data_IF_727424548083
#
_entry.id   IF_727424548083
#
_cell.length_a   1.000
_cell.length_b   1.000
_cell.length_c   1.000
_cell.angle_alpha   90.00
_cell.angle_beta   90.00
_cell.angle_gamma   90.00
#
_symmetry.space_group_name_H-M   'P 1'
#
loop_
_entity.id
_entity.type
_entity.pdbx_description
1 polymer ?
#
# COMPACT_ATOMS: atom_id res chain seq x y z
N UNK A 1 -1.42 -2.47 -38.93
CA UNK A 1 -2.15 -3.17 -37.76
C UNK A 1 -1.77 -4.82 -38.07
N UNK A 2 -0.98 -5.25 -38.51
CA UNK A 2 -0.54 -7.20 -38.45
C UNK A 2 1.14 -6.47 -37.20
N UNK A 3 1.62 -5.33 -36.97
CA UNK A 3 2.46 -5.61 -36.42
C UNK A 3 2.40 -5.53 -34.61
N UNK A 4 1.41 -4.06 -35.01
CA UNK A 4 0.76 -3.90 -33.46
C UNK A 4 -0.25 -4.80 -32.57
N UNK A 5 -0.79 -5.83 -33.56
CA UNK A 5 -1.45 -7.42 -33.04
C UNK A 5 -0.29 -7.95 -32.76
N UNK A 6 0.86 -8.27 -33.18
CA UNK A 6 1.78 -8.91 -32.53
C UNK A 6 2.52 -8.43 -30.84
N UNK A 7 2.56 -7.15 -31.24
CA UNK A 7 3.13 -6.42 -29.70
C UNK A 7 2.09 -6.71 -28.63
N UNK A 8 0.51 -6.59 -29.11
CA UNK A 8 -0.35 -6.59 -28.07
C UNK A 8 -0.65 -8.14 -27.51
N UNK A 9 -0.30 -9.47 -28.60
CA UNK A 9 0.16 -10.85 -28.15
C UNK A 9 1.22 -10.94 -27.21
N UNK A 10 2.49 -10.28 -27.55
CA UNK A 10 3.78 -10.09 -26.66
C UNK A 10 3.36 -9.64 -25.35
N UNK A 11 2.60 -8.65 -25.00
CA UNK A 11 2.28 -7.94 -24.00
C UNK A 11 1.22 -8.92 -23.26
N UNK A 12 0.33 -9.85 -23.62
CA UNK A 12 -0.34 -10.76 -23.10
C UNK A 12 -0.12 -11.76 -22.44
N UNK A 13 0.67 -12.23 -22.91
CA UNK A 13 1.94 -13.74 -23.06
C UNK A 13 2.87 -12.46 -21.85
N UNK A 14 3.46 -11.86 -21.48
CA UNK A 14 4.25 -11.18 -20.47
C UNK A 14 3.35 -10.22 -19.80
N UNK A 15 2.40 -10.41 -18.98
CA UNK A 15 1.53 -9.65 -18.25
C UNK A 15 2.35 -8.51 -17.35
N UNK A 16 3.68 -9.02 -16.70
CA UNK A 16 4.61 -8.30 -15.65
C UNK A 16 5.44 -7.69 -15.98
N UNK A 17 6.28 -8.07 -17.68
CA UNK A 17 7.45 -7.40 -18.45
C UNK A 17 7.59 -6.10 -18.74
N UNK A 18 7.83 -5.11 -18.13
CA UNK A 18 8.00 -3.38 -19.41
C UNK A 18 8.79 -3.67 -20.52
N UNK A 19 9.32 -4.96 -21.25
CA UNK A 19 10.16 -4.91 -22.14
C UNK A 19 9.05 -5.01 -23.73
N UNK A 20 8.56 -5.81 -23.48
CA UNK A 20 7.21 -5.64 -24.54
C UNK A 20 6.68 -4.68 -24.94
N UNK A 21 6.04 -3.80 -23.64
CA UNK A 21 5.59 -2.74 -23.44
C UNK A 21 6.43 -1.54 -24.15
N UNK A 22 7.36 -1.04 -23.46
CA UNK A 22 8.47 -0.30 -23.76
C UNK A 22 8.57 -0.25 -25.28
N UNK A 23 8.86 -1.30 -26.01
CA UNK A 23 8.46 -1.37 -27.77
C UNK A 23 7.57 -1.44 -28.15
N UNK A 24 6.05 -1.63 -27.67
CA UNK A 24 4.78 -0.97 -27.95
C UNK A 24 4.72 0.66 -27.96
N UNK A 25 5.29 1.30 -26.91
CA UNK A 25 5.19 2.60 -26.70
C UNK A 25 6.02 3.37 -27.59
N UNK A 26 7.47 2.59 -27.94
CA UNK A 26 8.02 3.54 -29.23
C UNK A 26 7.26 3.11 -30.44
N UNK A 27 6.81 1.98 -31.11
CA UNK A 27 5.60 1.86 -32.45
C UNK A 27 4.71 3.12 -32.01
N UNK A 28 3.89 3.26 -30.65
CA UNK A 28 2.78 4.08 -30.46
C UNK A 28 3.45 5.83 -31.42
N UNK A 29 4.75 6.22 -30.55
CA UNK A 29 5.33 7.36 -30.85
C UNK A 29 5.55 7.56 -32.40
N UNK A 30 6.41 6.08 -33.28
CA UNK A 30 6.60 6.42 -34.19
C UNK A 30 5.56 6.24 -35.45
N UNK A 31 4.07 5.94 -34.71
CA UNK A 31 2.87 6.36 -35.56
C UNK A 31 2.30 7.37 -35.49
N UNK A 32 2.50 8.23 -35.14
CA UNK A 32 2.26 9.56 -34.45
C UNK A 32 1.17 9.88 -33.08
N UNK A 33 1.37 8.85 -32.20
CA UNK A 33 0.61 8.80 -31.06
C UNK A 33 1.65 8.78 -29.79
N UNK A 34 2.02 10.28 -29.36
CA UNK A 34 3.66 10.32 -28.67
C UNK A 34 2.67 10.12 -27.07
N UNK A 35 1.21 11.05 -27.24
CA UNK A 35 0.60 10.95 -25.49
C UNK A 35 0.55 9.73 -25.29
N UNK A 36 0.59 8.44 -26.17
CA UNK A 36 0.12 6.97 -25.87
C UNK A 36 1.80 6.07 -25.13
N UNK A 37 2.60 6.78 -25.88
CA UNK A 37 3.69 6.52 -25.74
C UNK A 37 4.06 6.93 -24.24
N UNK A 38 3.85 8.10 -24.11
CA UNK A 38 4.34 8.75 -22.91
C UNK A 38 3.12 8.48 -21.63
N UNK A 39 2.33 7.84 -21.80
CA UNK A 39 1.33 7.00 -20.63
C UNK A 39 2.22 6.18 -20.65
N UNK A 40 2.22 5.30 -21.24
CA UNK A 40 2.88 3.38 -21.03
C UNK A 40 4.31 3.46 -20.82
N UNK A 41 5.36 4.21 -21.03
CA UNK A 41 6.42 5.27 -20.21
C UNK A 41 6.10 5.31 -18.88
N UNK A 42 5.55 6.71 -18.42
CA UNK A 42 5.22 7.10 -16.98
C UNK A 42 4.88 5.51 -16.24
N UNK A 43 3.93 5.03 -16.76
CA UNK A 43 3.08 3.96 -16.05
C UNK A 43 4.02 3.16 -15.38
N UNK A 44 4.92 2.46 -16.87
CA UNK A 44 6.00 1.47 -16.96
C UNK A 44 6.74 2.04 -15.37
N UNK A 45 7.75 3.34 -15.57
CA UNK A 45 8.33 3.76 -14.71
C UNK A 45 7.50 3.51 -13.24
N UNK A 46 6.37 4.56 -13.07
CA UNK A 46 5.87 4.76 -11.16
C UNK A 46 5.57 3.06 -11.00
N UNK A 47 5.71 2.27 -11.39
CA UNK A 47 5.18 0.70 -11.33
C UNK A 47 6.63 0.42 -10.86
N UNK A 48 7.95 0.44 -10.70
CA UNK A 48 9.11 0.12 -10.56
C UNK A 48 9.43 0.85 -9.00
N UNK A 49 8.36 2.09 -9.01
CA UNK A 49 9.02 3.03 -7.36
C UNK A 49 7.26 2.09 -6.63
N UNK A 50 7.67 2.38 -5.28
CA UNK A 50 6.77 2.52 -4.17
C UNK A 50 5.96 3.11 -4.29
N UNK A 51 4.55 3.39 -4.12
CA UNK A 51 4.04 4.01 -4.37
C UNK A 51 3.61 5.33 -3.46
N UNK A 52 4.33 4.77 -2.62
CA UNK A 52 4.79 6.09 -1.02
C UNK A 52 5.53 6.72 -1.59
N UNK A 53 6.19 6.73 -2.80
CA UNK A 53 7.71 7.29 -3.52
C UNK A 53 7.26 7.85 -4.56
N UNK A 54 6.29 7.45 -5.01
CA UNK A 54 6.20 8.50 -6.36
C UNK A 54 5.69 9.75 -6.53
N UNK A 55 6.15 10.08 -7.07
CA UNK A 55 5.88 11.45 -8.01
C UNK A 55 4.44 11.91 -8.08
N UNK A 56 3.55 12.70 -7.18
CA UNK A 56 2.42 13.50 -7.85
C UNK A 56 2.33 14.20 -8.93
N UNK A 57 3.15 14.55 -9.30
CA UNK A 57 3.70 15.60 -11.01
C UNK A 57 3.34 13.91 -12.07
N UNK A 58 3.86 12.81 -11.94
CA UNK A 58 3.94 12.20 -12.98
C UNK A 58 1.96 11.43 -12.83
N UNK A 59 2.06 11.07 -11.64
CA UNK A 59 0.59 10.52 -11.38
C UNK A 59 -0.48 11.69 -11.61
N UNK A 60 -0.25 12.62 -11.27
CA UNK A 60 -1.45 13.51 -12.07
C UNK A 60 -0.95 13.82 -13.69
N UNK A 61 0.14 13.31 -14.41
CA UNK A 61 0.51 13.59 -15.46
C UNK A 61 -0.44 12.27 -16.33
N UNK A 62 -0.19 11.26 -15.62
CA UNK A 62 -1.28 9.68 -16.04
C UNK A 62 -2.33 10.16 -15.85
N UNK A 63 -3.01 10.71 -14.69
CA UNK A 63 -4.12 11.22 -15.01
C UNK A 63 -5.17 12.07 -16.18
N UNK A 64 -4.08 12.87 -16.15
CA UNK A 64 -4.54 14.14 -17.16
C UNK A 64 -4.85 13.59 -18.76
N UNK A 65 -3.59 12.75 -18.91
CA UNK A 65 -3.75 11.65 -20.05
C UNK A 65 -4.81 10.99 -20.15
N UNK A 66 -5.12 10.39 -18.93
CA UNK A 66 -6.31 9.66 -18.74
C UNK A 66 -7.58 10.07 -19.08
N UNK A 67 -8.14 11.07 -18.15
CA UNK A 67 -8.97 12.17 -18.70
C UNK A 67 -9.07 12.34 -19.78
N UNK A 68 -8.38 12.71 -20.78
CA UNK A 68 -8.63 12.76 -22.02
C UNK A 68 -8.77 11.97 -23.08
N UNK A 69 -8.14 10.82 -22.99
CA UNK A 69 -7.76 9.39 -24.06
C UNK A 69 -8.43 8.48 -23.32
N UNK A 70 -8.38 8.32 -22.32
CA UNK A 70 -9.05 6.71 -21.72
C UNK A 70 -10.08 6.27 -22.77
N UNK A 71 -11.28 7.32 -23.22
CA UNK A 71 -12.27 6.89 -23.98
C UNK A 71 -11.30 5.50 -25.02
N UNK A 72 -10.61 6.46 -26.10
CA UNK A 72 -10.43 5.87 -27.24
C UNK A 72 -9.73 4.69 -27.16
N UNK A 73 -8.26 4.71 -26.01
CA UNK A 73 -7.59 3.56 -25.31
C UNK A 73 -7.73 2.84 -24.85
N UNK A 74 -9.52 2.71 -24.47
CA UNK A 74 -10.24 1.51 -23.99
C UNK A 74 -10.69 0.51 -24.96
N UNK A 75 -10.83 1.15 -26.01
CA UNK A 75 -11.77 0.23 -26.99
C UNK A 75 -12.56 -0.86 -27.34
N UNK A 76 -12.87 -1.77 -27.27
CA UNK A 76 -14.06 -2.59 -26.93
C UNK A 76 -14.58 -2.32 -25.60
N UNK A 77 -13.52 -2.11 -24.27
CA UNK A 77 -13.75 -1.63 -23.20
C UNK A 77 -14.42 -0.37 -22.61
N UNK A 78 -14.65 0.34 -23.69
CA UNK A 78 -15.31 1.48 -23.67
C UNK A 78 -17.02 1.29 -23.36
N UNK A 79 -17.34 1.96 -22.33
CA UNK A 79 -19.02 2.20 -21.94
C UNK A 79 -18.98 0.94 -21.23
N UNK A 80 -18.25 -0.45 -21.00
CA UNK A 80 -18.54 -1.31 -20.55
C UNK A 80 -18.54 -1.56 -18.74
N UNK A 81 -16.96 -0.34 -18.33
CA UNK A 81 -17.51 -0.01 -17.16
C UNK A 81 -15.93 0.86 -17.18
N UNK A 82 -15.24 1.14 -15.19
CA UNK A 82 -14.53 1.81 -15.26
C UNK A 82 -13.17 0.88 -15.81
N UNK A 83 -12.34 1.03 -16.57
CA UNK A 83 -10.66 0.38 -16.40
C UNK A 83 -10.08 1.50 -15.49
N UNK A 84 -9.33 0.24 -14.63
CA UNK A 84 -8.29 0.60 -14.07
C UNK A 84 -7.36 0.51 -15.39
N UNK A 85 -6.11 0.92 -15.44
CA UNK A 85 -4.56 0.96 -15.99
C UNK A 85 -3.74 0.45 -15.53
N UNK A 86 -2.66 -0.21 -15.89
CA UNK A 86 -1.59 -0.67 -15.03
C UNK A 86 -0.65 -1.07 -16.69
N UNK A 87 0.82 -0.19 -16.22
CA UNK A 87 2.15 -0.01 -16.86
C UNK A 87 1.70 0.10 -18.37
N UNK A 88 0.39 0.98 -18.52
CA UNK A 88 0.10 1.41 -20.09
C UNK A 88 -1.26 1.27 -20.61
N UNK A 89 -1.59 -0.36 -20.46
CA UNK A 89 -2.82 -0.93 -20.47
C UNK A 89 -3.89 -1.13 -20.00
N UNK A 90 -5.43 -1.26 -20.04
CA UNK A 90 -6.31 -2.06 -19.24
C UNK A 90 -5.58 -3.17 -18.45
N UNK A 91 -5.77 -3.17 -16.65
CA UNK A 91 -5.30 -3.95 -16.13
C UNK A 91 -6.65 -5.09 -15.74
N UNK A 92 -7.80 -4.09 -15.27
CA UNK A 92 -8.75 -4.65 -14.00
C UNK A 92 -10.14 -3.33 -15.14
N UNK A 93 -11.02 -4.30 -15.48
CA UNK A 93 -12.00 -3.55 -15.53
C UNK A 93 -13.44 -3.72 -14.32
N UNK A 94 -13.68 -2.52 -14.16
CA UNK A 94 -14.77 -2.47 -12.99
C UNK A 94 -16.29 -2.46 -13.44
N UNK A 95 -17.34 -3.26 -13.35
CA UNK A 95 -18.36 -3.53 -14.16
C UNK A 95 -19.43 -4.34 -12.99
N UNK A 96 -21.04 -4.06 -13.44
CA UNK A 96 -21.58 -5.41 -13.17
C UNK A 96 -21.36 -6.76 -13.86
N UNK A 97 -21.62 -7.30 -12.68
CA UNK A 97 -21.64 -8.90 -13.48
C UNK A 97 -22.31 -9.37 -14.45
N UNK A 98 -23.82 -8.58 -13.83
CA UNK A 98 -24.37 -9.30 -15.74
C UNK A 98 -23.49 -8.27 -17.00
N UNK A 99 -22.81 -7.16 -16.87
CA UNK A 99 -21.95 -6.61 -17.92
C UNK A 99 -20.80 -7.49 -18.47
N UNK A 100 -20.23 -8.31 -17.25
CA UNK A 100 -19.07 -8.83 -17.32
C UNK A 100 -19.49 -10.30 -18.51
N UNK A 101 -20.69 -11.11 -18.05
CA UNK A 101 -21.33 -12.19 -18.06
C UNK A 101 -22.25 -12.04 -19.68
N UNK A 102 -22.61 -10.51 -20.27
CA UNK A 102 -23.26 -10.82 -21.66
C UNK A 102 -21.81 -9.96 -22.20
N UNK A 103 -20.27 -9.92 -21.90
CA UNK A 103 -19.71 -9.30 -23.04
C UNK A 103 -18.24 -10.06 -22.58
N UNK A 104 -18.21 -10.83 -21.87
CA UNK A 104 -17.35 -11.63 -21.28
C UNK A 104 -16.12 -11.95 -22.39
N UNK A 105 -16.29 -12.42 -23.49
CA UNK A 105 -15.46 -12.56 -24.83
C UNK A 105 -14.63 -11.79 -24.93
N UNK A 106 -15.40 -10.15 -25.37
CA UNK A 106 -14.88 -8.93 -25.41
C UNK A 106 -13.94 -8.36 -24.57
N UNK A 107 -14.36 -8.66 -23.29
CA UNK A 107 -13.32 -8.22 -22.19
C UNK A 107 -12.20 -8.98 -22.00
N UNK A 108 -12.22 -10.32 -22.09
CA UNK A 108 -11.38 -11.33 -21.93
C UNK A 108 -10.19 -11.26 -23.31
N UNK A 109 -10.47 -10.95 -24.70
CA UNK A 109 -9.76 -10.54 -25.14
C UNK A 109 -8.54 -10.07 -25.35
N UNK A 110 -8.63 -8.52 -24.21
CA UNK A 110 -7.70 -7.72 -24.43
C UNK A 110 -7.05 -8.23 -23.35
N UNK A 111 -5.62 -7.15 -22.75
CA UNK A 111 -4.40 -6.94 -22.01
C UNK A 111 -4.87 -7.15 -20.66
N UNK A 112 -6.54 -7.30 -20.05
CA UNK A 112 -7.25 -7.50 -19.21
C UNK A 112 -6.94 -8.35 -18.18
N UNK A 113 -5.96 -8.10 -17.00
CA UNK A 113 -6.13 -9.60 -16.57
C UNK A 113 -6.99 -9.72 -15.13
N UNK A 114 -7.52 -8.82 -14.68
CA UNK A 114 -8.50 -8.59 -14.01
C UNK A 114 -10.07 -8.29 -13.86
N UNK A 115 -11.36 -8.57 -13.24
CA UNK A 115 -12.30 -8.25 -12.93
C UNK A 115 -12.83 -8.03 -11.79
N UNK A 116 -13.27 -6.30 -11.07
CA UNK A 116 -14.17 -6.23 -10.21
C UNK A 116 -15.45 -6.12 -10.76
N UNK A 117 -16.21 -7.08 -9.95
CA UNK A 117 -17.55 -6.94 -9.82
C UNK A 117 -18.50 -6.32 -9.08
N UNK A 118 -19.31 -5.45 -9.97
CA UNK A 118 -20.39 -5.36 -9.14
C UNK A 118 -21.89 -5.68 -8.58
N UNK A 119 -22.59 -5.75 -8.12
CA UNK A 119 -23.69 -6.36 -8.07
C UNK A 119 -23.66 -7.74 -8.28
N UNK A 120 -23.05 -8.72 -7.60
CA UNK A 120 -22.99 -9.50 -8.20
C UNK A 120 -23.72 -10.77 -7.28
N UNK A 121 -24.70 -10.46 -6.07
CA UNK A 121 -24.62 -11.42 -5.49
C UNK A 121 -25.39 -12.49 -6.15
N UNK A 122 -26.85 -12.64 -7.01
CA UNK A 122 -27.19 -13.81 -7.56
C UNK A 122 -26.43 -14.28 -8.82
N UNK A 123 -25.49 -13.71 -9.16
CA UNK A 123 -24.95 -14.40 -10.25
C UNK A 123 -23.37 -14.89 -10.44
N UNK A 124 -23.13 -15.42 -9.30
CA UNK A 124 -21.69 -15.83 -8.86
C UNK A 124 -21.63 -17.53 -9.23
N UNK A 125 -23.05 -18.28 -9.39
CA UNK A 125 -22.77 -19.31 -9.83
C UNK A 125 -22.59 -19.27 -11.36
N UNK A 126 -23.34 -18.42 -12.32
CA UNK A 126 -23.25 -18.12 -13.83
C UNK A 126 -21.36 -17.48 -13.76
N UNK A 127 -21.06 -16.61 -12.94
CA UNK A 127 -19.64 -16.28 -13.52
C UNK A 127 -18.98 -17.69 -12.81
N UNK A 128 -19.15 -18.99 -12.07
CA UNK A 128 -18.29 -19.82 -12.17
C UNK A 128 -18.34 -20.96 -13.53
N UNK A 129 -19.45 -20.70 -13.99
CA UNK A 129 -19.85 -21.12 -15.26
C UNK A 129 -19.08 -20.82 -16.24
N UNK A 130 -19.03 -19.31 -16.64
CA UNK A 130 -18.40 -18.67 -17.34
C UNK A 130 -17.05 -19.38 -17.98
N UNK A 131 -17.29 -19.67 -19.68
CA UNK A 131 -15.55 -20.39 -19.47
C UNK A 131 -14.42 -18.97 -20.00
N UNK A 132 -14.73 -17.93 -19.91
CA UNK A 132 -14.00 -17.20 -20.18
C UNK A 132 -13.30 -16.59 -18.62
N UNK A 133 -13.93 -17.02 -17.84
CA UNK A 133 -13.04 -16.52 -16.37
C UNK A 133 -11.83 -17.64 -16.35
N UNK A 134 -11.81 -18.44 -17.31
CA UNK A 134 -10.24 -19.19 -17.38
C UNK A 134 -9.07 -17.84 -18.25
N UNK A 135 -9.81 -16.77 -18.10
CA UNK A 135 -8.17 -15.75 -18.92
C UNK A 135 -8.03 -14.86 -17.67
N UNK A 136 -9.17 -14.82 -16.90
CA UNK A 136 -8.80 -13.97 -15.69
C UNK A 136 -7.40 -14.86 -14.35
N UNK A 137 -6.75 -14.05 -13.93
CA UNK A 137 -5.66 -13.99 -13.22
C UNK A 137 -6.32 -12.85 -11.94
N UNK A 138 -6.97 -12.06 -11.86
CA UNK A 138 -7.50 -11.62 -10.98
C UNK A 138 -9.15 -11.38 -10.68
N UNK A 139 -9.76 -11.67 -9.58
CA UNK A 139 -10.76 -11.78 -9.23
C UNK A 139 -11.31 -10.71 -7.93
N UNK A 140 -12.25 -9.67 -7.87
CA UNK A 140 -12.44 -8.88 -6.95
C UNK A 140 -13.85 -8.78 -6.99
N UNK A 141 -14.63 -9.13 -5.99
CA UNK A 141 -16.45 -9.34 -5.75
C UNK A 141 -16.79 -8.41 -4.28
N UNK A 142 -15.91 -6.86 -4.50
CA UNK A 142 -16.14 -6.06 -3.28
C UNK A 142 -17.77 -5.85 -3.06
N UNK A 143 -17.87 -5.34 -2.17
CA UNK A 143 -18.78 -4.47 -1.25
C UNK A 143 -20.43 -5.19 -1.64
N UNK A 144 -20.28 -6.66 -1.89
CA UNK A 144 -21.56 -7.51 -1.52
C UNK A 144 -21.35 -8.72 -1.29
N UNK A 145 -22.30 -8.95 -0.50
CA UNK A 145 -22.33 -10.66 0.53
C UNK A 145 -22.37 -11.77 -0.60
N UNK A 146 -21.22 -12.46 0.00
CA UNK A 146 -20.85 -13.46 -1.17
C UNK A 146 -21.20 -15.33 -0.22
N UNK A 147 -22.41 -15.94 -1.19
CA UNK A 147 -22.46 -17.02 0.39
C UNK A 147 -21.52 -18.31 0.27
N UNK A 148 -21.37 -19.12 1.29
CA UNK A 148 -20.87 -20.48 1.30
C UNK A 148 -21.15 -21.37 -0.46
N UNK A 149 -22.23 -21.23 -0.81
CA UNK A 149 -22.62 -21.99 -1.95
C UNK A 149 -21.92 -21.45 -3.21
N UNK A 150 -21.83 -20.06 -3.11
CA UNK A 150 -21.19 -19.46 -3.90
C UNK A 150 -19.80 -19.44 -4.10
N UNK A 151 -19.12 -19.22 -2.71
CA UNK A 151 -17.61 -19.31 -2.97
C UNK A 151 -17.38 -20.97 -3.18
N UNK A 152 -18.56 -21.93 -2.89
CA UNK A 152 -18.20 -23.45 -3.54
C UNK A 152 -17.91 -23.44 -4.80
N UNK A 153 -19.26 -22.87 -5.41
CA UNK A 153 -19.31 -22.94 -7.03
C UNK A 153 -18.10 -22.37 -7.39
N UNK A 154 -17.19 -21.31 -7.22
CA UNK A 154 -16.09 -20.76 -7.40
C UNK A 154 -15.07 -21.48 -7.50
N UNK A 155 -14.95 -22.15 -6.25
CA UNK A 155 -13.53 -22.89 -5.84
C UNK A 155 -13.47 -24.50 -6.99
N UNK A 156 -14.88 -25.11 -7.09
CA UNK A 156 -15.18 -25.90 -8.04
C UNK A 156 -15.17 -25.86 -9.65
N UNK A 157 -15.06 -24.57 -10.04
CA UNK A 157 -15.34 -24.60 -11.32
C UNK A 157 -13.74 -24.48 -11.94
N UNK A 158 -14.29 -25.48 -13.06
CA UNK A 158 -12.84 -25.80 -13.98
C UNK A 158 -12.62 -24.44 -15.12
N UNK A 159 -13.42 -22.94 -14.37
CA UNK A 159 -12.87 -21.95 -15.29
C UNK A 159 -12.11 -21.16 -14.58
N UNK A 160 -12.04 -21.20 -13.02
CA UNK A 160 -11.62 -20.20 -12.13
C UNK A 160 -9.51 -20.65 -11.97
N UNK A 161 -8.76 -21.67 -12.78
CA UNK A 161 -8.23 -22.63 -12.87
C UNK A 161 -6.67 -21.39 -12.68
N UNK A 162 -7.07 -20.39 -13.35
CA UNK A 162 -6.07 -19.49 -14.07
C UNK A 162 -5.72 -18.16 -12.79
N UNK A 163 -7.02 -18.61 -11.69
CA UNK A 163 -6.76 -17.48 -10.99
C UNK A 163 -5.64 -17.30 -9.70
N UNK A 164 -5.49 -15.89 -9.63
CA UNK A 164 -3.67 -16.06 -8.35
C UNK A 164 -4.13 -15.07 -7.71
N UNK A 165 -5.27 -13.97 -7.53
CA UNK A 165 -5.79 -12.80 -7.12
C UNK A 165 -6.95 -13.28 -6.71
N UNK A 166 -7.28 -13.24 -5.48
CA UNK A 166 -8.75 -13.06 -5.06
C UNK A 166 -9.35 -12.14 -3.83
N UNK A 167 -10.01 -11.05 -4.60
CA UNK A 167 -10.27 -9.87 -2.92
C UNK A 167 -11.98 -10.12 -2.92
N UNK A 168 -12.24 -10.57 -1.63
CA UNK A 168 -13.64 -10.64 -0.89
C UNK A 168 -13.54 -9.55 -0.13
N UNK A 169 -13.35 -8.35 -0.48
CA UNK A 169 -13.44 -7.60 0.73
C UNK A 169 -14.96 -6.50 1.10
N UNK A 170 -14.77 -6.41 1.87
CA UNK A 170 -16.82 -6.19 2.59
C UNK A 170 -17.74 -7.03 1.44
N UNK A 171 -17.42 -8.35 1.47
CA UNK A 171 -18.56 -9.25 1.33
C UNK A 171 -19.27 -10.30 2.50
N UNK A 172 -18.70 -9.68 3.66
CA UNK A 172 -19.47 -10.21 4.60
C UNK A 172 -18.59 -12.14 5.10
N UNK A 173 -17.62 -12.08 4.72
CA UNK A 173 -17.20 -13.73 4.81
C UNK A 173 -16.60 -13.26 6.33
N UNK A 174 -17.11 -14.61 7.38
CA UNK A 174 -17.19 -14.76 8.63
C UNK A 174 -16.48 -16.60 8.67
N UNK A 175 -16.22 -17.44 9.58
CA UNK A 175 -15.56 -18.58 9.77
C UNK A 175 -16.28 -19.30 9.22
N UNK A 176 -17.75 -19.54 9.02
CA UNK A 176 -18.54 -20.79 8.34
C UNK A 176 -18.29 -20.81 6.47
N UNK A 177 -17.94 -19.50 6.35
CA UNK A 177 -17.75 -19.14 4.64
C UNK A 177 -16.06 -20.12 4.86
N UNK A 178 -15.00 -20.25 5.30
CA UNK A 178 -13.69 -21.13 5.32
C UNK A 178 -13.86 -22.29 5.98
N UNK A 179 -14.76 -22.47 6.71
CA UNK A 179 -15.27 -24.20 7.26
C UNK A 179 -15.04 -25.62 6.17
N UNK A 180 -14.82 -25.17 5.07
CA UNK A 180 -15.22 -26.24 4.27
C UNK A 180 -14.00 -26.40 3.40
N UNK A 181 -13.92 -27.69 3.35
CA UNK A 181 -12.46 -28.03 2.60
C UNK A 181 -12.43 -27.65 1.16
N UNK A 182 -13.71 -28.13 0.34
CA UNK A 182 -14.14 -27.23 -1.27
C UNK A 182 -13.18 -26.34 -1.50
N UNK A 183 -12.62 -24.89 -0.69
CA UNK A 183 -11.87 -23.87 -0.75
C UNK A 183 -10.62 -24.38 -1.02
N UNK A 184 -9.92 -25.32 -0.91
CA UNK A 184 -8.56 -25.74 -0.88
C UNK A 184 -7.99 -25.65 -2.71
N UNK A 185 -8.78 -26.00 -3.36
CA UNK A 185 -8.66 -26.20 -5.08
C UNK A 185 -8.31 -24.21 -5.21
N UNK A 186 -9.05 -23.82 -4.85
CA UNK A 186 -9.13 -22.38 -4.82
C UNK A 186 -7.83 -21.91 -4.20
N UNK A 187 -7.66 -21.80 -2.97
CA UNK A 187 -6.77 -21.49 -2.24
C UNK A 187 -5.67 -21.53 -2.58
N UNK A 188 -4.72 -22.82 -3.33
CA UNK A 188 -3.74 -23.67 -3.42
C UNK A 188 -3.27 -22.70 -4.63
N UNK A 189 -4.01 -22.47 -5.61
CA UNK A 189 -3.80 -21.62 -6.55
C UNK A 189 -3.44 -19.96 -6.25
N UNK A 190 -3.72 -19.73 -5.64
CA UNK A 190 -3.71 -18.04 -5.06
C UNK A 190 -2.13 -17.66 -4.71
N UNK A 191 -1.87 -16.17 -4.90
CA UNK A 191 -0.90 -15.62 -4.23
C UNK A 191 -1.54 -14.62 -3.22
N UNK A 192 -2.56 -14.00 -3.62
CA UNK A 192 -3.13 -12.96 -2.81
C UNK A 192 -4.40 -13.27 -2.80
N UNK A 193 -4.86 -13.59 -1.30
CA UNK A 193 -5.76 -13.16 -0.81
C UNK A 193 -6.33 -12.00 0.14
N UNK A 194 -7.48 -11.37 -0.44
CA UNK A 194 -7.67 -10.15 0.34
C UNK A 194 -9.42 -10.27 0.79
N UNK A 195 -9.03 -10.44 2.07
CA UNK A 195 -10.66 -10.71 3.24
C UNK A 195 -10.82 -9.37 4.27
N UNK A 196 -10.12 -7.65 3.51
CA UNK A 196 -10.46 -6.57 4.10
C UNK A 196 -11.66 -6.78 4.40
N UNK A 197 -11.86 -5.81 5.57
CA UNK A 197 -13.59 -5.22 6.00
C UNK A 197 -14.34 -6.62 6.16
N UNK A 198 -14.34 -7.45 6.52
CA UNK A 198 -15.03 -8.59 6.88
C UNK A 198 -15.31 -8.75 8.47
N UNK A 199 -15.78 -10.24 8.42
CA UNK A 199 -16.19 -10.94 9.81
C UNK A 199 -15.64 -11.93 10.34
N UNK A 200 -14.44 -11.89 10.03
CA UNK A 200 -13.10 -13.05 10.71
C UNK A 200 -13.43 -12.80 11.70
N UNK A 201 -13.29 -13.81 12.68
CA UNK A 201 -12.78 -13.68 13.91
C UNK A 201 -11.69 -14.81 14.43
N UNK A 202 -11.37 -15.03 15.78
CA UNK A 202 -10.23 -15.78 16.12
C UNK A 202 -11.09 -17.63 15.33
N UNK A 203 -12.29 -17.65 15.31
CA UNK A 203 -12.48 -19.35 14.98
C UNK A 203 -12.02 -19.46 13.33
N UNK A 204 -12.30 -18.45 12.50
CA UNK A 204 -11.58 -18.29 11.55
C UNK A 204 -10.42 -18.82 10.62
N UNK A 205 -9.28 -18.56 11.66
CA UNK A 205 -7.90 -18.87 11.23
C UNK A 205 -7.64 -20.08 11.38
N UNK A 206 -8.62 -21.17 12.46
CA UNK A 206 -7.86 -22.34 12.14
C UNK A 206 -8.27 -22.83 11.28
N UNK A 207 -9.71 -22.69 10.44
CA UNK A 207 -10.11 -23.35 9.12
C UNK A 207 -9.11 -22.79 7.89
N UNK A 208 -8.74 -21.53 7.88
CA UNK A 208 -8.39 -21.21 6.63
C UNK A 208 -6.54 -21.91 6.96
N UNK A 209 -6.12 -22.00 8.23
CA UNK A 209 -4.80 -23.08 8.62
C UNK A 209 -5.02 -24.55 7.71
N UNK A 210 -6.25 -25.41 7.34
CA UNK A 210 -6.21 -26.02 7.09
C UNK A 210 -6.46 -26.18 5.57
N UNK A 211 -6.60 -24.96 4.65
CA UNK A 211 -6.63 -24.59 3.68
C UNK A 211 -5.18 -24.84 2.69
N UNK A 212 -4.88 -25.86 1.92
CA UNK A 212 -3.88 -25.63 1.04
C UNK A 212 -3.46 -24.25 0.56
N UNK A 213 -3.28 -23.53 1.36
CA UNK A 213 -2.91 -21.74 0.88
C UNK A 213 -1.22 -21.77 1.13
N UNK A 214 -0.26 -22.68 0.62
CA UNK A 214 0.72 -22.69 0.27
C UNK A 214 1.97 -21.86 -0.85
N UNK A 215 0.81 -20.92 -1.33
CA UNK A 215 1.28 -19.74 -2.25
C UNK A 215 1.10 -18.71 -1.94
N UNK A 216 0.28 -18.71 -1.10
CA UNK A 216 -0.17 -16.94 -0.64
C UNK A 216 1.15 -16.32 -0.38
N UNK A 217 1.31 -14.97 -1.29
CA UNK A 217 2.95 -13.82 -0.66
C UNK A 217 2.16 -13.27 -0.24
N UNK A 218 0.49 -12.60 -0.29
CA UNK A 218 0.17 -11.39 0.38
C UNK A 218 -1.24 -11.81 0.76
N UNK A 219 -1.34 -11.57 2.16
CA UNK A 219 -2.51 -11.43 3.08
C UNK A 219 -3.13 -10.62 4.06
N UNK A 220 -3.91 -10.23 3.15
CA UNK A 220 -5.32 -8.73 3.74
C UNK A 220 -6.40 -9.08 4.89
N UNK A 221 -5.72 -9.30 5.94
CA UNK A 221 -7.21 -9.66 6.88
C UNK A 221 -7.54 -8.17 7.80
N UNK A 222 -7.39 -6.94 7.13
CA UNK A 222 -7.59 -5.52 8.01
C UNK A 222 -8.83 -5.53 8.17
N UNK A 223 -8.92 -4.76 9.31
CA UNK A 223 -10.84 -4.84 10.01
C UNK A 223 -11.05 -6.02 10.32
N UNK A 224 -10.53 -7.20 10.37
CA UNK A 224 -11.75 -8.38 10.91
C UNK A 224 -10.80 -8.74 12.48
N UNK A 225 -11.85 -8.89 13.64
CA UNK A 225 -11.62 -9.04 14.92
C UNK A 225 -10.46 -10.12 15.30
N UNK A 226 -9.84 -10.41 14.76
CA UNK A 226 -8.94 -11.88 15.61
C UNK A 226 -8.67 -11.82 16.73
N UNK A 227 -8.13 -10.27 17.29
CA UNK A 227 -7.81 -10.65 18.39
C UNK A 227 -6.03 -11.55 18.73
N UNK A 228 -5.62 -11.85 19.83
CA UNK A 228 -5.03 -12.41 20.48
C UNK A 228 -4.73 -14.08 19.97
N UNK A 229 -5.70 -14.68 19.99
CA UNK A 229 -6.21 -16.18 19.79
C UNK A 229 -6.07 -16.24 17.80
N UNK A 230 -6.60 -15.19 16.81
CA UNK A 230 -6.25 -15.03 16.35
C UNK A 230 -4.84 -14.93 15.72
N UNK A 231 -4.28 -14.25 16.39
CA UNK A 231 -2.78 -14.11 16.11
C UNK A 231 -1.91 -15.73 16.04
N UNK A 232 -2.55 -16.01 17.23
CA UNK A 232 -2.08 -17.46 17.86
C UNK A 232 -2.08 -18.33 16.62
N UNK A 233 -3.37 -18.14 16.10
CA UNK A 233 -3.80 -19.54 15.08
C UNK A 233 -3.08 -18.91 13.61
N UNK A 234 -3.05 -17.40 13.08
CA UNK A 234 -1.96 -17.51 12.11
C UNK A 234 -0.54 -18.03 11.96
N UNK A 235 0.19 -17.61 13.58
CA UNK A 235 1.15 -18.18 13.58
C UNK A 235 1.53 -19.99 13.41
N UNK A 236 0.66 -20.85 13.52
CA UNK A 236 0.88 -22.20 13.63
C UNK A 236 0.63 -22.32 11.87
N UNK A 237 0.40 -21.58 11.18
CA UNK A 237 0.09 -21.86 9.71
C UNK A 237 1.17 -21.97 8.60
N UNK A 238 1.77 -23.35 8.88
CA UNK A 238 2.76 -23.86 7.95
C UNK A 238 2.41 -23.46 6.51
N UNK A 239 1.40 -22.85 6.26
CA UNK A 239 1.42 -22.75 4.85
C UNK A 239 1.68 -21.28 3.98
N UNK A 240 2.18 -20.51 4.88
CA UNK A 240 2.01 -18.96 5.39
C UNK A 240 4.00 -18.95 5.08
N UNK A 241 4.55 -19.95 4.70
CA UNK A 241 6.10 -19.95 4.52
C UNK A 241 6.85 -18.98 3.66
N UNK A 242 5.75 -18.72 2.49
CA UNK A 242 5.87 -17.99 1.31
C UNK A 242 5.35 -16.50 1.44
N UNK A 243 4.50 -16.39 2.80
CA UNK A 243 3.89 -14.80 2.90
C UNK A 243 4.60 -13.78 3.03
N UNK A 244 4.73 -12.60 1.97
CA UNK A 244 6.11 -11.40 1.87
C UNK A 244 5.05 -10.63 2.43
N UNK A 245 3.63 -10.25 2.19
CA UNK A 245 2.97 -9.13 2.88
C UNK A 245 1.86 -9.55 3.62
N UNK A 246 1.59 -9.21 4.84
CA UNK A 246 0.13 -9.48 5.82
C UNK A 246 0.03 -7.99 6.62
N UNK A 247 -1.08 -7.57 6.09
CA UNK A 247 -1.86 -6.46 6.41
C UNK A 247 -3.16 -6.98 7.70
N UNK A 248 -2.69 -6.52 8.44
CA UNK A 248 -3.59 -6.79 10.09
C UNK A 248 -3.61 -5.46 11.11
N UNK A 249 -4.00 -4.66 10.03
CA UNK A 249 -4.82 -3.04 10.68
C UNK A 249 -5.94 -3.57 11.02
N UNK A 250 -6.66 -2.64 12.31
CA UNK A 250 -7.65 -2.82 12.90
C UNK A 250 -7.98 -4.13 13.27
N UNK A 251 -7.22 -4.97 13.46
CA UNK A 251 -7.25 -6.43 14.16
C UNK A 251 -7.38 -6.79 15.53
N UNK A 252 -8.03 -5.54 16.34
CA UNK A 252 -8.23 -5.78 17.75
C UNK A 252 -6.24 -7.07 18.60
N UNK A 253 -5.46 -6.13 17.88
CA UNK A 253 -4.52 -7.11 18.47
C UNK A 253 -4.01 -6.28 19.23
N UNK A 254 -3.33 -7.55 20.48
CA UNK A 254 -2.76 -6.83 22.16
C UNK A 254 -1.26 -7.53 21.86
N UNK A 255 -0.16 -7.06 23.28
CA UNK A 255 0.85 -6.99 23.24
C UNK A 255 0.91 -8.89 23.08
N UNK A 256 -0.09 -9.63 23.73
CA UNK A 256 -0.20 -11.06 23.55
C UNK A 256 0.09 -11.61 21.73
N UNK A 257 -0.72 -10.95 21.49
CA UNK A 257 -0.79 -10.71 19.35
C UNK A 257 0.83 -10.43 19.21
N UNK A 258 1.28 -9.52 19.30
CA UNK A 258 2.75 -8.66 19.27
C UNK A 258 3.31 -10.27 19.67
N UNK A 259 3.98 -10.32 20.56
CA UNK A 259 4.58 -11.92 21.18
C UNK A 259 4.42 -13.13 20.30
N UNK A 260 2.96 -13.67 19.69
CA UNK A 260 2.76 -14.48 19.17
C UNK A 260 3.05 -14.36 17.64
N UNK A 261 3.32 -13.20 16.82
CA UNK A 261 3.48 -13.01 15.77
C UNK A 261 5.52 -12.81 15.30
N UNK A 262 6.19 -12.52 16.46
CA UNK A 262 7.50 -12.52 17.07
C UNK A 262 8.31 -13.84 17.32
N UNK A 263 7.21 -14.89 17.38
CA UNK A 263 7.89 -15.96 17.79
C UNK A 263 7.38 -17.03 16.74
N UNK A 264 6.66 -16.62 15.42
CA UNK A 264 6.00 -17.40 14.29
C UNK A 264 7.22 -18.06 13.75
N UNK A 265 7.43 -19.43 13.19
CA UNK A 265 8.61 -20.04 12.90
C UNK A 265 8.18 -19.75 10.93
N UNK A 266 6.97 -19.29 10.66
CA UNK A 266 6.83 -19.31 9.22
C UNK A 266 6.45 -17.69 8.51
N UNK A 267 6.80 -16.98 9.33
CA UNK A 267 6.43 -15.09 8.69
C UNK A 267 7.82 -15.04 8.33
N UNK A 268 9.29 -15.87 7.98
CA UNK A 268 10.47 -15.42 8.00
C UNK A 268 10.95 -14.92 6.24
N UNK A 269 10.02 -14.97 5.43
CA UNK A 269 9.96 -14.08 4.16
C UNK A 269 8.48 -12.16 4.18
N UNK A 270 8.32 -12.21 5.20
CA UNK A 270 7.68 -10.80 5.45
C UNK A 270 8.88 -10.16 5.21
N UNK A 271 8.19 -9.23 4.24
CA UNK A 271 8.71 -7.91 3.56
C UNK A 271 7.81 -6.72 4.35
N UNK A 272 6.69 -6.88 4.21
CA UNK A 272 5.44 -6.03 4.29
C UNK A 272 4.79 -6.34 5.54
N UNK A 273 4.68 -5.59 6.98
CA UNK A 273 4.10 -6.15 7.78
C UNK A 273 3.19 -4.78 8.40
N UNK A 274 2.04 -5.12 8.44
CA UNK A 274 0.93 -3.55 8.93
C UNK A 274 0.56 -4.18 9.54
N UNK A 275 0.34 -3.73 11.35
CA UNK A 275 0.18 -3.69 12.58
C UNK A 275 -1.14 -2.15 12.71
N UNK A 276 -0.98 -1.29 12.09
CA UNK A 276 -1.66 0.10 12.43
C UNK A 276 -3.03 -0.08 13.23
N UNK A 277 -3.31 0.73 14.23
CA UNK A 277 -4.84 0.75 14.95
C UNK A 277 -4.99 -0.60 15.55
N UNK A 278 -4.19 -1.17 16.20
CA UNK A 278 -4.47 -2.63 17.20
C UNK A 278 -4.08 -1.48 18.67
N UNK A 279 -4.25 -2.60 19.41
CA UNK A 279 -3.59 -2.07 20.96
C UNK A 279 -2.34 -2.60 21.62
N UNK A 280 -1.49 -2.68 20.55
CA UNK A 280 -0.14 -2.91 20.93
C UNK A 280 0.34 -1.66 22.04
N UNK A 281 1.20 -2.72 23.04
CA UNK A 281 2.10 -1.76 23.92
C UNK A 281 3.48 -1.89 23.84
N UNK A 282 3.82 -1.44 24.67
CA UNK A 282 5.21 -2.00 25.31
C UNK A 282 6.25 -3.03 24.63
N UNK A 283 5.11 -3.91 25.13
CA UNK A 283 5.74 -5.48 25.31
C UNK A 283 5.33 -6.63 23.87
N UNK A 284 4.64 -5.69 23.70
CA UNK A 284 4.43 -6.30 21.93
C UNK A 284 5.50 -5.78 21.30
N UNK A 285 5.64 -4.22 21.16
CA UNK A 285 6.57 -3.65 20.38
C UNK A 285 8.13 -4.53 20.36
N UNK A 286 8.29 -4.56 22.51
CA UNK A 286 9.65 -4.98 22.13
C UNK A 286 9.96 -6.64 21.81
N UNK A 287 8.53 -7.44 21.87
CA UNK A 287 8.82 -8.81 21.21
C UNK A 287 8.83 -8.69 20.04
N UNK A 288 8.67 -7.90 18.60
CA UNK A 288 8.53 -7.96 18.10
C UNK A 288 10.21 -7.15 17.30
N UNK A 289 10.38 -6.18 17.93
CA UNK A 289 11.69 -5.90 18.06
C UNK A 289 12.75 -6.87 18.82
N UNK A 290 12.75 -7.59 18.73
CA UNK A 290 14.07 -9.02 19.48
C UNK A 290 13.25 -10.00 18.74
N UNK A 291 12.71 -10.11 17.54
CA UNK A 291 12.34 -11.18 16.85
C UNK A 291 13.50 -11.11 15.73
N UNK A 292 14.17 -12.09 15.47
CA UNK A 292 15.09 -12.44 14.68
C UNK A 292 13.90 -13.11 13.24
N UNK A 293 12.97 -13.44 13.15
CA UNK A 293 12.02 -13.37 12.26
C UNK A 293 11.33 -12.27 11.47
N UNK A 294 11.71 -11.48 12.03
CA UNK A 294 11.63 -10.23 11.66
C UNK A 294 12.25 -9.61 10.52
N UNK A 295 13.56 -9.99 9.99
CA UNK A 295 14.97 -9.45 9.98
C UNK A 295 15.00 -9.31 8.28
N UNK A 296 13.64 -9.82 7.64
CA UNK A 296 13.19 -9.19 6.41
C UNK A 296 12.48 -8.22 5.84
N UNK A 297 11.73 -8.00 7.11
CA UNK A 297 10.76 -6.56 7.59
C UNK A 297 11.59 -5.53 6.75
N UNK A 298 10.88 -5.17 5.35
CA UNK A 298 11.39 -3.84 5.09
C UNK A 298 10.37 -2.61 5.37
N UNK A 299 9.30 -2.60 5.34
CA UNK A 299 8.19 -1.82 5.70
C UNK A 299 7.39 -1.96 7.20
N UNK A 300 7.53 -1.56 8.06
CA UNK A 300 6.99 -1.83 9.29
C UNK A 300 6.20 -0.40 9.36
N UNK A 301 4.30 -0.77 9.56
CA UNK A 301 3.58 0.03 9.99
C UNK A 301 2.87 -0.50 11.35
N UNK A 302 3.53 0.48 12.35
CA UNK A 302 2.79 0.23 13.67
C UNK A 302 2.43 1.25 14.54
N UNK A 303 2.35 2.55 14.00
CA UNK A 303 1.60 3.80 14.19
C UNK A 303 -0.02 3.10 14.94
N UNK A 304 -0.43 4.16 15.81
CA UNK A 304 -1.80 4.23 16.34
C UNK A 304 -2.37 2.94 17.02
N UNK A 305 -1.07 2.87 17.88
CA UNK A 305 -1.13 1.63 19.16
C UNK A 305 -1.14 2.50 20.51
N UNK A 306 -0.88 2.04 21.16
CA UNK A 306 -0.50 2.32 22.75
C UNK A 306 0.89 1.86 23.24
N UNK A 307 1.94 1.93 22.22
CA UNK A 307 3.21 2.04 22.31
C UNK A 307 3.95 3.37 22.88
N UNK A 308 4.61 3.26 23.85
CA UNK A 308 5.53 3.84 24.70
C UNK A 308 6.30 4.27 24.07
N UNK A 309 7.35 5.15 24.65
CA UNK A 309 9.04 5.80 23.96
C UNK A 309 9.83 4.67 23.99
N UNK A 310 9.20 3.68 25.46
CA UNK A 310 10.42 2.60 25.49
C UNK A 310 10.15 1.33 24.53
N UNK A 311 9.11 1.16 23.93
CA UNK A 311 8.41 0.19 22.89
C UNK A 311 9.38 1.06 21.42
N UNK A 312 8.89 2.07 21.42
CA UNK A 312 9.47 2.81 19.90
C UNK A 312 11.10 2.77 20.37
N UNK A 313 11.67 2.93 20.91
CA UNK A 313 13.11 2.84 21.09
C UNK A 313 13.65 1.45 20.74
N UNK A 314 12.63 0.34 21.28
CA UNK A 314 13.27 -1.03 20.85
C UNK A 314 13.22 -0.87 19.79
N UNK A 315 11.88 -1.05 19.10
CA UNK A 315 12.01 -0.94 16.97
C UNK A 315 13.59 -0.30 16.75
N UNK A 316 13.76 0.58 17.00
CA UNK A 316 14.57 1.52 16.31
C UNK A 316 15.96 1.13 16.55
N UNK A 317 16.01 0.27 18.00
CA UNK A 317 17.45 0.05 18.47
C UNK A 317 17.76 -1.95 17.79
N UNK A 318 16.77 -2.32 17.40
CA UNK A 318 16.37 -4.00 16.92
C UNK A 318 17.69 -4.69 15.84
N UNK A 319 18.11 -5.34 16.70
CA UNK A 319 19.20 -5.82 16.09
C UNK A 319 18.75 -6.79 14.64
N UNK A 320 17.73 -6.36 14.57
CA UNK A 320 17.06 -7.87 13.34
C UNK A 320 16.15 -7.01 12.57
N UNK A 321 15.76 -5.94 12.36
CA UNK A 321 14.86 -4.50 11.78
C UNK A 321 16.04 -3.93 10.65
N UNK A 322 17.12 -4.92 10.38
CA UNK A 322 18.05 -3.93 9.95
C UNK A 322 18.08 -3.39 8.74
N UNK A 323 16.81 -4.17 7.86
CA UNK A 323 16.61 -3.70 6.25
C UNK A 323 15.22 -2.80 6.30
N UNK A 324 14.71 -2.30 7.36
CA UNK A 324 13.87 -1.29 7.58
C UNK A 324 14.21 -0.20 6.26
N UNK A 325 13.08 0.16 5.59
CA UNK A 325 13.42 1.14 4.34
C UNK A 325 12.20 2.24 4.70
N UNK A 326 10.76 1.77 5.34
CA UNK A 326 9.67 2.26 5.69
C UNK A 326 8.88 2.04 7.26
N UNK A 327 8.93 3.27 8.04
CA UNK A 327 8.75 2.65 9.10
C UNK A 327 7.76 4.20 9.56
N UNK A 328 6.62 3.92 10.11
CA UNK A 328 5.54 4.83 10.52
C UNK A 328 5.10 4.49 11.83
N UNK A 329 5.81 5.08 12.92
CA UNK A 329 5.49 4.91 14.40
C UNK A 329 4.54 6.13 14.97
N UNK A 330 3.34 6.66 14.15
CA UNK A 330 2.49 8.13 14.41
C UNK A 330 1.95 7.33 15.39
N UNK A 331 1.43 8.32 16.21
CA UNK A 331 0.54 8.40 17.42
C UNK A 331 1.07 6.90 18.30
N UNK A 332 2.24 7.22 18.87
CA UNK A 332 2.57 6.12 19.76
C UNK A 332 2.35 7.43 21.40
N UNK A 333 2.26 6.48 22.28
CA UNK A 333 2.36 6.86 23.83
C UNK A 333 3.96 7.27 24.03
N UNK A 334 4.25 9.08 23.16
CA UNK A 334 5.45 9.14 23.49
C UNK A 334 5.59 10.64 24.54
N UNK A 335 6.25 10.86 24.91
CA UNK A 335 6.99 12.12 25.58
C UNK A 335 8.14 12.88 24.71
N UNK A 336 8.55 13.96 24.94
CA UNK A 336 9.54 14.87 23.97
C UNK A 336 10.70 14.18 23.63
N UNK A 337 11.15 13.12 24.23
CA UNK A 337 12.11 12.74 23.93
C UNK A 337 12.48 11.70 22.53
N UNK A 338 11.48 11.67 22.29
CA UNK A 338 11.44 11.08 20.54
C UNK A 338 12.68 11.57 19.55
N UNK A 339 12.73 12.64 19.27
CA UNK A 339 13.99 12.94 18.79
C UNK A 339 15.11 12.32 19.11
N UNK A 340 15.52 12.47 20.36
CA UNK A 340 16.68 11.89 20.84
C UNK A 340 17.16 10.59 20.75
N UNK A 341 16.27 9.36 20.79
CA UNK A 341 15.89 8.02 20.48
C UNK A 341 15.73 8.10 18.73
N UNK A 342 15.32 8.51 17.34
CA UNK A 342 15.85 8.68 16.68
C UNK A 342 17.46 8.80 16.29
N UNK A 343 18.00 9.79 16.53
CA UNK A 343 19.11 10.25 16.31
C UNK A 343 20.38 9.29 16.73
N UNK A 344 19.93 8.38 17.46
CA UNK A 344 20.28 7.37 18.16
C UNK A 344 20.79 5.69 17.22
N UNK A 345 19.07 5.92 16.78
CA UNK A 345 18.93 4.79 15.83
C UNK A 345 19.83 4.25 15.02
N UNK A 346 20.39 3.31 15.09
CA UNK A 346 20.94 2.51 13.43
C UNK A 346 19.88 2.33 12.30
N UNK A 347 18.68 2.44 12.18
CA UNK A 347 18.02 1.62 11.62
C UNK A 347 17.99 3.41 10.45
N UNK A 348 18.00 4.33 11.39
CA UNK A 348 17.45 5.75 10.57
C UNK A 348 17.80 6.24 9.61
N UNK A 349 19.54 5.84 8.92
CA UNK A 349 20.58 5.89 7.97
C UNK A 349 19.89 5.05 6.81
N UNK A 350 19.34 4.05 7.00
CA UNK A 350 18.22 3.20 5.56
C UNK A 350 17.14 3.59 5.54
N UNK A 351 16.24 4.23 5.89
CA UNK A 351 14.97 5.02 5.93
C UNK A 351 15.09 5.70 5.05
N UNK A 352 13.79 5.37 4.11
CA UNK A 352 13.26 6.42 3.13
C UNK A 352 12.22 6.91 3.39
N UNK A 353 11.07 6.56 3.85
CA UNK A 353 9.60 7.11 4.42
C UNK A 353 10.17 6.74 5.98
N UNK A 354 9.69 7.80 6.78
CA UNK A 354 9.52 8.22 7.93
C UNK A 354 8.12 8.59 8.61
N UNK A 355 7.10 8.22 8.80
CA UNK A 355 6.07 8.94 9.78
C UNK A 355 5.81 8.25 10.94
N UNK A 356 5.49 9.78 11.81
CA UNK A 356 5.86 9.97 13.27
C UNK A 356 4.56 11.05 13.18
N UNK A 357 3.79 11.35 12.81
CA UNK A 357 2.37 12.46 12.66
C UNK A 357 2.05 11.68 14.28
N UNK A 358 1.09 12.69 14.78
CA UNK A 358 0.63 12.79 16.41
C UNK A 358 1.61 12.38 17.46
N UNK A 359 2.83 12.60 17.25
CA UNK A 359 3.85 12.54 17.93
C UNK A 359 4.42 13.88 18.92
N UNK A 360 4.86 13.74 20.35
CA UNK A 360 5.00 14.92 20.92
C UNK A 360 6.95 14.50 20.43
N UNK A 361 7.36 15.44 19.45
CA UNK A 361 8.10 15.61 18.68
C UNK A 361 8.99 17.02 19.46
N UNK A 362 8.06 18.11 19.41
CA UNK A 362 8.73 19.30 20.18
C UNK A 362 9.63 20.00 18.94
N UNK A 363 10.22 20.87 19.21
CA UNK A 363 11.06 21.68 18.46
C UNK A 363 12.90 21.72 18.76
N UNK A 364 12.72 20.61 19.76
CA UNK A 364 14.02 20.51 20.37
C UNK A 364 14.35 19.02 19.92
N UNK A 365 12.81 17.68 20.11
CA UNK A 365 13.38 16.88 19.22
C UNK A 365 13.87 16.95 17.79
N UNK A 366 12.91 17.61 16.87
CA UNK A 366 13.06 18.18 15.55
C UNK A 366 14.29 18.67 15.17
N UNK A 367 15.28 19.98 16.25
CA UNK A 367 16.33 20.28 15.86
C UNK A 367 17.31 19.37 15.74
N UNK A 368 17.36 18.55 17.20
CA UNK A 368 17.72 17.09 17.18
C UNK A 368 18.28 16.15 15.91
N UNK A 369 16.81 15.93 15.53
CA UNK A 369 16.94 14.97 14.07
C UNK A 369 17.50 15.75 13.15
N UNK A 370 17.44 16.45 12.75
CA UNK A 370 17.93 17.19 11.44
C UNK A 370 18.97 17.94 11.50
N UNK A 371 19.81 17.89 12.66
CA UNK A 371 21.70 18.41 12.63
C UNK A 371 22.31 16.50 12.91
N UNK A 372 21.08 15.63 12.44
CA UNK A 372 22.04 14.51 12.60
C UNK A 372 21.71 14.30 10.88
N UNK A 373 22.82 13.38 9.92
CA UNK A 373 23.13 13.29 8.85
C UNK A 373 22.41 11.90 8.72
N UNK A 374 22.03 11.14 9.49
CA UNK A 374 21.00 9.78 9.54
C UNK A 374 20.27 10.19 8.78
N UNK A 375 19.34 11.45 8.51
CA UNK A 375 18.87 11.54 7.88
C UNK A 375 18.49 11.51 6.38
N UNK A 376 19.95 11.62 5.89
CA UNK A 376 20.04 11.94 4.54
C UNK A 376 19.75 11.22 3.12
N UNK A 377 19.16 10.21 3.80
CA UNK A 377 18.51 9.12 2.91
C UNK A 377 16.80 9.53 2.90
N UNK A 378 16.37 9.98 4.17
CA UNK A 378 15.29 10.40 3.58
C UNK A 378 14.89 10.90 2.79
N UNK A 379 13.40 10.40 1.85
CA UNK A 379 12.61 10.73 0.83
C UNK A 379 10.90 11.12 1.36
N UNK A 380 10.83 10.90 2.05
CA UNK A 380 9.19 11.21 2.94
C UNK A 380 9.52 11.42 4.30
N UNK A 381 9.07 12.72 4.91
CA UNK A 381 9.21 13.00 6.42
C UNK A 381 7.67 13.88 6.81
N UNK A 382 7.24 12.77 7.61
CA UNK A 382 5.60 13.20 8.02
C UNK A 382 5.32 13.15 9.59
N UNK A 383 5.42 14.56 9.56
CA UNK A 383 5.68 14.97 11.30
C UNK A 383 4.72 16.17 11.21
N UNK A 384 3.07 15.52 10.32
CA UNK A 384 1.69 16.51 11.32
C UNK A 384 1.71 16.20 12.57
N UNK A 385 1.37 17.31 13.09
CA UNK A 385 0.47 17.68 14.03
C UNK A 385 1.65 17.10 15.57
N UNK A 386 2.78 17.32 15.03
CA UNK A 386 4.05 17.12 16.21
C UNK A 386 4.80 18.07 16.80
N UNK A 387 3.75 19.03 17.56
CA UNK A 387 4.15 20.49 18.18
C UNK A 387 5.17 21.08 18.12
N UNK A 388 5.31 21.26 16.76
CA UNK A 388 6.09 21.64 16.05
C UNK A 388 5.84 23.24 16.05
N UNK A 389 6.95 24.07 16.64
CA UNK A 389 6.73 26.05 16.08
C UNK A 389 8.23 25.97 15.25
N UNK A 390 7.33 27.56 14.56
CA UNK A 390 8.43 28.15 13.83
C UNK A 390 9.94 28.14 13.84
N UNK A 391 10.06 27.89 15.41
CA UNK A 391 11.55 27.73 15.37
C UNK A 391 12.21 26.58 15.32
N UNK A 392 11.72 25.33 15.09
CA UNK A 392 11.87 24.06 14.65
C UNK A 392 11.99 24.08 13.62
N UNK A 393 10.91 24.63 12.76
CA UNK A 393 10.54 24.61 10.80
C UNK A 393 12.04 25.68 10.91
N UNK A 394 12.65 26.66 11.29
CA UNK A 394 13.41 27.30 10.82
C UNK A 394 14.85 26.96 11.36
N UNK A 395 14.84 25.27 12.15
CA UNK A 395 15.99 24.80 12.12
C UNK A 395 16.05 23.79 11.01
N UNK A 396 14.98 22.97 10.39
CA UNK A 396 14.44 22.35 9.58
C UNK A 396 15.33 23.20 8.09
N UNK A 397 14.71 24.18 7.86
CA UNK A 397 14.56 24.73 6.99
C UNK A 397 16.43 25.26 6.35
N UNK A 398 16.93 25.28 7.55
CA UNK A 398 18.73 25.44 7.09
C UNK A 398 19.90 23.87 7.33
N UNK A 399 18.95 22.73 7.98
CA UNK A 399 19.67 21.53 7.26
C UNK A 399 19.80 21.20 6.30
N UNK A 400 21.11 21.03 5.96
CA UNK A 400 21.27 20.40 4.18
C UNK A 400 21.46 18.97 4.45
N UNK A 401 21.03 18.23 5.42
CA UNK A 401 20.73 16.91 5.65
C UNK A 401 19.05 16.30 5.33
N UNK A 402 18.27 17.41 4.95
CA UNK A 402 17.02 17.33 3.85
C UNK A 402 16.53 17.22 2.68
N UNK A 403 18.07 17.85 1.83
CA UNK A 403 18.08 17.29 0.49
C UNK A 403 17.82 16.68 -0.31
N UNK A 404 17.73 14.96 0.57
CA UNK A 404 17.07 14.55 -0.11
C UNK A 404 15.42 13.88 -0.46
N UNK A 405 14.47 14.88 0.36
CA UNK A 405 13.31 14.95 0.60
C UNK A 405 12.70 15.18 -0.63
N UNK A 406 11.48 14.63 -0.80
CA UNK A 406 10.72 14.90 -2.09
C UNK A 406 9.41 15.13 -1.78
N UNK A 407 9.12 14.32 -0.58
CA UNK A 407 7.57 14.68 0.43
C UNK A 407 7.78 15.16 1.87
N UNK A 408 7.32 16.49 2.36
CA UNK A 408 7.70 16.55 3.78
C UNK A 408 6.18 17.10 4.23
N UNK A 409 5.43 16.69 4.94
CA UNK A 409 3.99 16.70 6.00
C UNK A 409 4.40 17.87 6.96
N UNK A 410 4.08 18.63 7.24
CA UNK A 410 4.27 19.72 8.41
C UNK A 410 2.90 20.35 9.11
N UNK A 411 1.54 20.15 8.35
CA UNK A 411 -0.14 20.01 8.79
C UNK A 411 -0.42 19.51 10.24
N UNK A 412 -1.03 20.76 10.80
CA UNK A 412 -1.55 20.46 12.29
C UNK A 412 -0.41 20.76 13.46
N UNK A 413 1.08 21.53 12.87
CA UNK A 413 1.69 22.16 13.42
C UNK A 413 1.59 24.19 14.13
N UNK A 414 2.71 24.43 14.86
CA UNK A 414 1.97 25.79 15.44
C UNK A 414 3.10 27.11 14.47
N UNK A 415 3.07 26.60 12.90
CA UNK A 415 3.93 27.31 12.02
C UNK A 415 3.33 28.30 12.17
N UNK A 416 4.15 30.06 11.92
CA UNK A 416 3.81 30.98 11.80
C UNK A 416 4.44 31.61 10.33
N UNK A 417 4.35 32.78 10.23
CA UNK A 417 4.82 33.52 8.73
C UNK A 417 6.48 33.19 8.48
N UNK A 418 7.13 34.03 9.97
CA UNK A 418 8.43 33.48 9.64
C UNK A 418 9.07 31.83 9.58
N UNK A 419 8.19 30.64 9.66
CA UNK A 419 8.97 29.17 9.90
C UNK A 419 8.27 29.19 8.10
N UNK A 420 7.06 29.72 7.92
CA UNK A 420 6.65 29.57 6.14
C UNK A 420 7.76 29.85 5.23
N UNK A 421 8.34 31.26 5.77
CA UNK A 421 9.17 32.52 4.87
C UNK A 421 10.84 30.83 5.11
N UNK A 422 11.56 31.14 6.09
CA UNK A 422 12.18 29.80 6.16
C UNK A 422 12.31 28.52 5.24
N UNK A 423 11.38 27.84 5.16
CA UNK A 423 10.89 27.10 4.12
C UNK A 423 10.75 27.54 3.09
N UNK A 424 10.20 28.66 2.53
CA UNK A 424 10.44 29.36 1.45
C UNK A 424 11.40 29.66 0.78
N UNK A 425 12.47 30.08 1.78
CA UNK A 425 14.28 30.12 1.59
C UNK A 425 14.81 29.29 1.28
N UNK A 426 14.41 28.30 1.84
CA UNK A 426 15.45 26.75 2.13
C UNK A 426 16.22 26.37 0.71
N UNK A 427 17.40 26.45 0.65
CA UNK A 427 18.10 25.82 -0.64
C UNK A 427 17.90 24.33 -0.80
N UNK A 428 17.45 23.48 0.30
CA UNK A 428 18.08 22.46 0.45
C UNK A 428 15.96 21.36 0.28
N UNK A 429 15.27 22.14 -0.34
CA UNK A 429 14.13 21.77 -0.36
C UNK A 429 13.17 21.84 -2.25
N UNK A 430 14.39 22.01 -3.09
CA UNK A 430 14.83 22.29 -4.03
C UNK A 430 13.61 21.23 -5.10
N UNK A 431 13.97 20.05 -4.69
CA UNK A 431 13.47 18.50 -4.94
C UNK A 431 12.20 18.03 -4.45
N UNK A 432 11.32 18.68 -3.56
CA UNK A 432 10.08 18.51 -3.21
C UNK A 432 8.96 18.61 -4.05
N UNK A 433 8.18 17.09 -4.24
CA UNK A 433 7.02 17.43 -5.43
C UNK A 433 5.72 17.27 -4.24
N UNK A 434 6.03 17.52 -2.73
CA UNK A 434 4.74 17.86 -2.30
C UNK A 434 5.06 18.12 -0.39
N UNK A 435 4.75 19.06 0.06
CA UNK A 435 4.63 19.86 0.78
C UNK A 435 3.54 20.02 1.34
N UNK A 436 2.97 19.72 2.49
CA UNK A 436 1.61 20.75 3.70
C UNK A 436 2.00 20.91 5.09
N UNK A 437 1.60 22.30 4.98
CA UNK A 437 2.13 23.10 6.43
C UNK A 437 0.90 24.37 5.95
N UNK A 438 0.36 24.45 7.44
CA UNK A 438 -0.95 25.19 8.16
C UNK A 438 0.23 26.43 8.89
N UNK A 439 -0.36 27.22 7.85
CA UNK A 439 0.16 28.37 8.88
C UNK A 439 -1.00 29.20 9.50
N UNK A 440 -0.54 29.40 11.04
CA UNK A 440 -1.45 29.93 11.92
C UNK A 440 -1.05 31.38 11.92
N UNK A 441 -1.54 32.30 11.12
CA UNK A 441 -1.44 33.63 11.26
C UNK A 441 -2.55 34.59 10.71
N UNK A 442 -2.99 35.48 10.94
CA UNK A 442 -4.03 36.58 10.54
C UNK A 442 -3.85 37.32 9.23
N UNK A 443 -2.32 37.30 8.91
CA UNK A 443 -2.17 37.85 7.78
C UNK A 443 -1.25 36.27 7.00
N UNK A 444 -1.95 36.12 5.67
CA UNK A 444 -1.80 34.94 4.61
C UNK A 444 -0.23 35.00 3.84
N UNK A 445 0.59 36.02 4.36
CA UNK A 445 1.76 36.27 3.57
C UNK A 445 3.23 34.65 3.84
N UNK A 446 2.76 34.31 4.93
CA UNK A 446 3.92 33.01 4.81
C UNK A 446 3.03 31.65 3.90
N UNK A 447 1.94 31.77 3.92
CA UNK A 447 1.43 30.68 2.78
C UNK A 447 1.37 31.23 1.48
N UNK A 448 1.43 32.60 1.12
CA UNK A 448 1.23 33.39 -0.35
C UNK A 448 3.09 32.84 -0.78
N UNK A 449 4.27 32.72 0.28
CA UNK A 449 5.59 32.99 -0.08
C UNK A 449 5.83 31.36 -0.32
N UNK A 450 5.15 30.86 0.64
CA UNK A 450 4.95 28.97 0.10
C UNK A 450 4.21 28.99 -1.58
N UNK A 451 3.35 29.58 -1.91
CA UNK A 451 2.56 28.96 -2.52
C UNK A 451 3.73 29.84 -3.73
N UNK A 452 4.21 30.51 -3.94
CA UNK A 452 4.90 31.17 -4.75
C UNK A 452 6.49 30.39 -5.12
N UNK A 453 6.20 29.68 -4.69
CA UNK A 453 7.60 28.39 -4.28
C UNK A 453 7.62 27.17 -5.00
N UNK A 454 6.41 27.11 -4.40
CA UNK A 454 6.35 25.55 -4.52
C UNK A 454 4.99 25.37 -5.39
N UNK A 455 4.01 26.52 -5.91
CA UNK A 455 3.26 26.06 -6.35
C UNK A 455 2.07 25.11 -6.24
N UNK A 456 1.58 24.25 -7.37
CA UNK A 456 1.30 23.18 -7.38
C UNK A 456 1.62 21.94 -6.39
N UNK A 457 3.05 22.36 -5.82
CA UNK A 457 3.70 20.54 -4.70
C UNK A 457 3.20 21.38 -2.88
N UNK A 458 2.20 22.61 -2.99
CA UNK A 458 1.79 22.98 -1.82
C UNK A 458 0.94 22.54 -1.42
N UNK A 459 0.54 21.55 -0.44
CA UNK A 459 -0.85 20.70 -0.35
C UNK A 459 -1.42 21.71 0.71
N UNK A 460 -2.43 22.40 0.60
CA UNK A 460 -3.29 23.51 1.81
C UNK A 460 -4.15 21.97 2.22
N UNK A 461 -4.52 22.03 3.55
CA UNK A 461 -5.36 21.09 4.17
C UNK A 461 -6.67 21.53 3.97
#
# INVERSE_FOLDING_TARGET
>A
MSELTGLLEDIRHHLDDDTPRLICADWFDDNGQPERATFIRLQCELERIRPYLRDPGQERTVEQLLQRNAGEWAGPLHGLGKVIWRRGFPDTLICRASTFLSNSKTITAGVVRGIQLESHRRRLSELADCPHLRDCRALALHGSEVTKSALRALAQSPNAVNLRELSLRDCRIGSKHLETPALSPLLSKLHTLDLTDNHLNCDALPHLSRLEAAHIRVLKLRNNYLGAQGAAALVEMSNLSNLRELDLAYCALNDEAGIALAQSTNLRRIETLDLHFNTLHQGGAEALAASPILANVRELEIGFNEITNQGVQAILHSPYLTNLVKLNISHSEGTPLLGNILVRSPVLPHLRWLAMHYNQLSDSGLTALVSSPAIAELVHLDLRSCELSSTGIIALARSSHIAGLRSLLLGGNRIQNRGANALAHSPWLENLWRISCDVYDSTSRGIAQLSKRFGNVLVTS
#
